data_IF_228642459498
#
_entry.id   IF_228642459498
#
_cell.length_a   1.000
_cell.length_b   1.000
_cell.length_c   1.000
_cell.angle_alpha   90.00
_cell.angle_beta   90.00
_cell.angle_gamma   90.00
#
_symmetry.space_group_name_H-M   'P 1'
#
loop_
_entity.id
_entity.type
_entity.pdbx_description
1 polymer ?
#
# COMPACT_ATOMS: atom_id res chain seq x y z
N UNK A 1 9.41 38.72 -19.08
CA UNK A 1 9.65 38.05 -18.12
C UNK A 1 8.68 37.50 -17.05
N UNK A 2 7.43 38.09 -17.95
CA UNK A 2 5.81 37.48 -17.35
C UNK A 2 5.97 35.77 -17.30
N UNK A 3 6.96 35.45 -18.56
CA UNK A 3 6.63 33.90 -19.12
C UNK A 3 7.52 33.29 -17.52
N UNK A 4 8.72 33.66 -17.08
CA UNK A 4 9.36 33.44 -16.06
C UNK A 4 8.72 33.45 -14.79
N UNK A 5 7.95 34.23 -14.43
CA UNK A 5 7.29 34.67 -13.26
C UNK A 5 6.20 33.32 -12.80
N UNK A 6 5.49 33.06 -13.98
CA UNK A 6 4.71 31.99 -14.37
C UNK A 6 5.48 30.76 -14.21
N UNK A 7 6.46 30.43 -14.88
CA UNK A 7 7.46 29.24 -14.23
C UNK A 7 7.54 28.66 -12.88
N UNK A 8 8.21 30.13 -12.71
CA UNK A 8 8.96 30.03 -11.10
C UNK A 8 7.36 29.70 -10.14
N UNK A 9 6.26 30.20 -10.31
CA UNK A 9 5.12 30.24 -9.63
C UNK A 9 4.39 28.69 -10.19
N UNK A 10 4.59 28.41 -10.56
CA UNK A 10 4.37 26.87 -10.86
C UNK A 10 5.35 25.47 -10.17
N UNK A 11 6.68 25.88 -10.35
CA UNK A 11 7.47 25.23 -9.82
C UNK A 11 7.36 25.22 -8.16
N UNK A 12 7.11 26.38 -7.44
CA UNK A 12 6.57 27.03 -5.95
C UNK A 12 5.41 25.98 -5.76
N UNK A 13 4.37 25.96 -6.65
CA UNK A 13 3.46 25.27 -6.22
C UNK A 13 3.52 24.04 -6.13
N UNK A 14 4.26 22.84 -7.19
CA UNK A 14 4.81 21.48 -7.27
C UNK A 14 5.59 21.18 -6.05
N UNK A 15 6.22 22.20 -5.81
CA UNK A 15 7.16 21.58 -4.37
C UNK A 15 6.37 21.86 -2.90
N UNK A 16 5.02 22.87 -2.98
CA UNK A 16 4.06 22.76 -2.36
C UNK A 16 3.38 21.51 -1.83
N UNK A 17 3.03 21.12 -2.70
CA UNK A 17 2.14 19.94 -3.07
C UNK A 17 3.07 18.21 -1.99
N UNK A 18 4.56 18.33 -2.40
CA UNK A 18 5.05 17.38 -1.59
C UNK A 18 5.07 17.49 0.15
N UNK A 19 5.58 18.91 0.19
CA UNK A 19 5.53 18.73 1.51
C UNK A 19 4.29 18.79 2.34
N UNK A 20 2.93 18.94 2.08
CA UNK A 20 1.80 19.07 1.92
C UNK A 20 1.87 17.23 2.57
N UNK A 21 1.51 16.67 1.72
CA UNK A 21 1.47 15.10 1.66
C UNK A 21 2.45 14.43 2.32
N UNK A 22 3.30 15.26 3.17
CA UNK A 22 4.63 15.02 3.93
C UNK A 22 3.98 14.55 5.49
N UNK A 23 3.28 13.54 5.50
CA UNK A 23 2.70 13.52 7.22
C UNK A 23 4.03 12.64 7.60
N UNK A 24 4.35 13.79 8.93
CA UNK A 24 5.73 13.45 9.59
C UNK A 24 4.85 12.70 10.95
N UNK A 25 4.63 11.27 10.97
CA UNK A 25 4.00 10.76 11.71
C UNK A 25 4.93 10.00 12.71
N UNK A 26 6.32 10.24 12.91
CA UNK A 26 7.39 9.67 13.52
C UNK A 26 7.78 8.02 13.13
N UNK A 27 6.41 7.87 11.84
CA UNK A 27 6.91 6.24 11.83
C UNK A 27 8.13 6.31 9.89
N UNK A 28 9.20 5.51 9.81
CA UNK A 28 9.99 5.89 8.73
C UNK A 28 9.18 6.15 7.65
N UNK A 29 9.11 6.60 6.59
CA UNK A 29 9.26 6.26 5.44
C UNK A 29 9.34 4.93 4.78
N UNK A 30 8.41 4.00 4.76
CA UNK A 30 9.65 2.41 4.18
C UNK A 30 8.87 2.86 2.89
N UNK A 31 9.99 3.07 1.46
CA UNK A 31 9.85 3.43 0.05
C UNK A 31 10.83 2.47 0.00
N UNK A 32 11.85 1.45 0.64
CA UNK A 32 12.41 0.82 -0.10
C UNK A 32 12.50 -0.29 0.53
N UNK A 33 13.14 -1.63 -0.34
CA UNK A 33 13.44 -2.75 1.10
C UNK A 33 13.99 -2.57 1.90
N UNK A 34 14.99 -1.76 2.02
CA UNK A 34 16.13 -2.20 2.94
C UNK A 34 15.50 -1.34 3.98
N UNK A 35 14.70 -0.01 3.69
CA UNK A 35 13.53 0.52 5.03
C UNK A 35 12.95 -0.63 5.82
N UNK A 36 11.80 -1.75 4.80
CA UNK A 36 11.52 -2.86 5.06
C UNK A 36 12.51 -3.67 6.00
N UNK A 37 13.70 -3.80 5.90
CA UNK A 37 14.72 -4.91 6.78
C UNK A 37 15.20 -4.14 7.63
N UNK A 38 15.12 -3.20 7.90
CA UNK A 38 15.38 -2.20 8.99
C UNK A 38 14.57 -1.96 10.36
N UNK A 39 13.35 -1.61 9.74
CA UNK A 39 12.22 -1.80 10.37
C UNK A 39 11.96 -3.56 11.07
N UNK A 40 11.71 -4.47 9.82
CA UNK A 40 12.00 -5.73 10.83
C UNK A 40 12.96 -6.06 11.72
N UNK A 41 14.41 -5.97 11.53
CA UNK A 41 15.31 -6.03 12.55
C UNK A 41 14.90 -5.15 14.21
N UNK A 42 14.20 -4.27 14.01
CA UNK A 42 13.61 -3.87 15.35
C UNK A 42 12.50 -4.64 15.90
N UNK A 43 11.58 -4.90 14.98
CA UNK A 43 10.22 -5.53 15.83
C UNK A 43 10.78 -6.81 16.11
N UNK A 44 10.30 -6.89 17.45
CA UNK A 44 10.45 -8.52 18.33
C UNK A 44 9.15 -9.20 17.88
N UNK A 45 7.90 -8.76 17.91
CA UNK A 45 6.56 -9.67 17.30
C UNK A 45 6.53 -9.57 16.22
N UNK A 46 6.86 -10.95 15.40
CA UNK A 46 6.46 -11.71 14.01
C UNK A 46 5.48 -11.26 13.54
N UNK A 47 4.31 -10.82 13.81
CA UNK A 47 3.27 -10.73 13.37
C UNK A 47 3.05 -9.00 12.58
N UNK A 48 3.95 -7.95 13.58
CA UNK A 48 3.82 -6.71 13.50
C UNK A 48 5.14 -6.65 11.97
N UNK A 49 5.97 -7.67 11.50
CA UNK A 49 7.01 -6.65 10.54
C UNK A 49 6.05 -6.80 9.41
N UNK A 50 6.61 -6.16 8.49
CA UNK A 50 6.35 -5.50 7.04
C UNK A 50 6.49 -6.58 6.49
N UNK A 51 5.25 -6.65 5.30
CA UNK A 51 5.72 -7.36 3.85
C UNK A 51 5.38 -6.41 2.58
N UNK A 52 5.92 -6.07 2.03
CA UNK A 52 6.24 -5.16 1.01
C UNK A 52 6.26 -5.75 -0.38
N UNK A 53 5.25 -5.17 -1.26
CA UNK A 53 5.36 -5.65 -2.74
C UNK A 53 5.23 -4.78 -3.22
N UNK A 54 5.31 -4.78 -5.04
CA UNK A 54 5.21 -4.29 -5.86
C UNK A 54 4.11 -4.12 -7.07
N UNK A 55 3.29 -3.86 -6.21
CA UNK A 55 1.92 -4.52 -6.84
C UNK A 55 1.05 -3.01 -7.93
N UNK A 56 0.54 -3.32 -8.42
CA UNK A 56 -0.45 -2.71 -9.53
C UNK A 56 -1.87 -2.65 -9.16
N UNK A 57 -2.37 -1.53 -8.18
CA UNK A 57 -3.28 -0.60 -8.13
C UNK A 57 -4.46 -0.44 -9.34
N UNK A 58 -5.30 -0.84 -8.69
CA UNK A 58 -6.63 -0.67 -9.79
C UNK A 58 -6.61 0.63 -9.99
N UNK A 59 -6.89 1.71 -10.72
CA UNK A 59 -7.00 3.21 -11.35
C UNK A 59 -5.78 3.38 -11.39
N UNK A 60 -4.65 3.13 -10.97
CA UNK A 60 -3.25 3.35 -11.50
C UNK A 60 -2.68 2.60 -12.49
N UNK A 61 -1.75 3.56 -13.58
CA UNK A 61 -1.06 2.69 -14.55
C UNK A 61 0.58 2.32 -13.93
N UNK A 62 0.47 3.04 -13.04
CA UNK A 62 2.09 2.81 -12.33
C UNK A 62 1.87 2.11 -10.95
N UNK A 63 3.02 0.84 -10.85
CA UNK A 63 3.26 0.15 -9.64
C UNK A 63 3.58 0.66 -8.56
N UNK A 64 2.65 0.37 -7.42
CA UNK A 64 3.33 1.36 -6.36
C UNK A 64 3.86 -0.23 -5.43
N UNK A 65 4.78 0.65 -4.23
CA UNK A 65 5.01 -0.16 -3.25
C UNK A 65 4.30 -0.59 -2.19
N UNK A 66 3.54 -0.84 -2.01
CA UNK A 66 2.12 -1.41 -1.50
C UNK A 66 3.43 -2.32 0.35
N UNK A 67 2.89 -1.92 1.44
CA UNK A 67 3.22 -2.49 2.51
C UNK A 67 1.99 -2.79 3.44
N UNK A 68 2.04 -3.59 4.00
CA UNK A 68 1.11 -4.34 5.25
C UNK A 68 1.88 -5.39 6.22
N UNK A 69 1.09 -5.83 7.25
CA UNK A 69 1.73 -6.72 8.15
C UNK A 69 1.69 -7.68 8.08
N UNK A 70 2.36 -8.78 8.48
CA UNK A 70 1.99 -9.97 9.02
C UNK A 70 0.58 -10.84 8.52
N UNK A 71 0.55 -10.14 9.71
CA UNK A 71 -1.22 -10.60 10.90
C UNK A 71 -2.16 -10.44 9.73
N UNK A 72 -1.95 -8.55 8.80
CA UNK A 72 -2.94 -8.03 7.97
C UNK A 72 -2.70 -8.75 6.88
N UNK A 73 -2.30 -9.18 5.77
CA UNK A 73 -2.04 -10.75 5.01
C UNK A 73 -2.69 -11.60 5.30
N UNK A 74 -2.55 -12.62 6.90
CA UNK A 74 -2.84 -13.72 7.03
C UNK A 74 -4.35 -13.55 7.38
N UNK A 75 -4.99 -12.63 7.56
CA UNK A 75 -6.35 -12.20 8.02
C UNK A 75 -7.27 -11.75 6.42
N UNK A 76 -6.30 -11.10 5.64
CA UNK A 76 -6.68 -10.99 4.30
C UNK A 76 -6.86 -12.54 3.31
N UNK A 77 -5.97 -13.15 3.92
CA UNK A 77 -5.92 -14.49 3.27
C UNK A 77 -6.57 -15.47 3.73
N UNK A 78 -7.16 -15.72 4.65
CA UNK A 78 -8.53 -16.28 5.90
C UNK A 78 -9.74 -15.86 4.93
N UNK A 79 -10.17 -14.34 4.96
CA UNK A 79 -11.12 -13.93 4.72
C UNK A 79 -11.35 -14.21 2.79
N UNK A 80 -10.39 -14.53 2.39
CA UNK A 80 -10.50 -14.78 0.85
C UNK A 80 -10.35 -16.24 0.73
N UNK A 81 -10.52 -17.20 1.45
CA UNK A 81 -10.62 -18.52 1.65
C UNK A 81 -12.07 -18.95 2.22
N UNK A 82 -12.74 -18.09 2.65
CA UNK A 82 -14.03 -17.82 3.43
C UNK A 82 -14.75 -17.50 2.21
N UNK A 83 -14.89 -16.73 1.55
CA UNK A 83 -15.52 -16.37 0.35
C UNK A 83 -15.37 -17.41 -0.67
N UNK A 84 -13.95 -17.94 -1.06
CA UNK A 84 -14.35 -18.84 -1.74
C UNK A 84 -14.95 -20.03 -1.45
N UNK A 85 -15.08 -20.40 -0.17
CA UNK A 85 -16.04 -21.66 0.49
C UNK A 85 -17.40 -21.11 0.23
N UNK A 86 -17.87 -20.07 0.51
CA UNK A 86 -19.07 -19.70 0.33
C UNK A 86 -19.71 -19.37 -1.43
N UNK A 87 -18.99 -18.80 -2.08
CA UNK A 87 -18.83 -18.91 -3.40
C UNK A 87 -19.04 -20.38 -4.16
N UNK A 88 -18.69 -21.67 -3.47
CA UNK A 88 -18.54 -22.50 -4.32
C UNK A 88 -19.70 -23.21 -3.35
N UNK A 89 -20.52 -23.31 -2.38
CA UNK A 89 -21.77 -24.09 -1.86
C UNK A 89 -22.77 -23.18 -2.43
N UNK A 90 -22.65 -21.60 -2.77
CA UNK A 90 -24.01 -21.13 -3.07
C UNK A 90 -24.07 -21.88 -4.97
N UNK A 91 -22.60 -22.28 -5.83
CA UNK A 91 -22.46 -22.79 -6.77
C UNK A 91 -23.33 -24.06 -6.66
N UNK A 92 -22.97 -24.76 -6.20
CA UNK A 92 -23.27 -26.53 -5.91
C UNK A 92 -25.05 -26.17 -5.09
N UNK A 93 -25.88 -25.19 -4.68
CA UNK A 93 -26.87 -25.10 -4.45
C UNK A 93 -27.63 -24.74 -5.28
N UNK A 94 -26.93 -24.10 -6.74
CA UNK A 94 -27.73 -23.35 -8.33
C UNK A 94 -27.68 -24.58 -9.02
N UNK A 95 -26.35 -25.64 -8.86
CA UNK A 95 -26.46 -26.36 -9.85
C UNK A 95 -27.28 -27.79 -9.27
N UNK A 96 -27.09 -27.58 -8.48
CA UNK A 96 -28.74 -29.08 -7.39
C UNK A 96 -29.81 -28.66 -7.57
N UNK A 97 -30.18 -28.14 -8.21
CA UNK A 97 -31.43 -27.73 -8.53
C UNK A 97 -32.48 -27.87 -9.62
#
# INVERSE_FOLDING_TARGET
>A
MEKILCTLGLILVLAGCEALTSSNDGIPRIRSQADVDAYNATVSVASNRLVCTRERVVGSNIPQFVCMTVAQRERIAEQAREDVRQLSDELQNVIGN
#
